data_IF_766369877859
#
_entry.id   IF_766369877859
#
_cell.length_a   1.000
_cell.length_b   1.000
_cell.length_c   1.000
_cell.angle_alpha   90.00
_cell.angle_beta   90.00
_cell.angle_gamma   90.00
#
_symmetry.space_group_name_H-M   'P 1'
#
loop_
_entity.id
_entity.type
_entity.pdbx_description
1 polymer ?
#
# COMPACT_ATOMS: atom_id res chain seq x y z
N UNK A 1 -23.44 12.52 -4.99
CA UNK A 1 -24.21 11.86 -3.79
C UNK A 1 -23.99 10.88 -3.24
N UNK A 2 -23.38 10.53 -2.05
CA UNK A 2 -23.54 9.10 -2.07
C UNK A 2 -24.25 8.54 -1.79
N UNK A 3 -24.06 7.08 -2.55
CA UNK A 3 -25.08 6.04 -2.88
C UNK A 3 -25.16 5.27 -1.79
N UNK A 4 -26.03 5.34 -0.76
CA UNK A 4 -26.44 4.49 0.27
C UNK A 4 -26.32 3.19 0.09
N UNK A 5 -25.47 2.07 0.88
CA UNK A 5 -25.68 1.05 0.41
C UNK A 5 -26.72 0.04 1.48
N UNK A 6 -27.55 -0.93 0.60
CA UNK A 6 -28.43 -1.48 1.47
C UNK A 6 -28.09 -3.10 1.62
N UNK A 7 -26.66 -3.68 1.89
CA UNK A 7 -26.19 -5.06 2.15
C UNK A 7 -27.30 -5.70 3.32
N UNK A 8 -27.88 -6.93 2.74
CA UNK A 8 -29.01 -7.60 3.43
C UNK A 8 -27.87 -8.39 3.70
N UNK A 9 -27.30 -8.36 4.69
CA UNK A 9 -26.38 -9.05 5.55
C UNK A 9 -27.15 -10.60 5.94
N UNK A 10 -28.37 -10.69 6.52
CA UNK A 10 -28.99 -11.84 6.50
C UNK A 10 -29.05 -12.79 5.44
N UNK A 11 -28.42 -12.85 4.36
CA UNK A 11 -28.48 -14.16 2.67
C UNK A 11 -26.71 -14.04 2.42
N UNK A 12 -26.17 -13.70 3.66
CA UNK A 12 -24.99 -14.19 3.56
C UNK A 12 -24.72 -15.26 4.10
N UNK A 13 -24.02 -16.09 4.33
CA UNK A 13 -23.89 -17.75 4.65
C UNK A 13 -22.22 -17.75 5.20
N UNK A 14 -22.05 -16.69 6.03
CA UNK A 14 -20.48 -16.56 6.39
C UNK A 14 -20.19 -17.67 7.56
N UNK A 15 -19.37 -18.28 7.80
CA UNK A 15 -18.80 -19.09 9.26
C UNK A 15 -17.96 -17.51 9.87
N UNK A 16 -19.06 -17.14 10.37
CA UNK A 16 -17.94 -16.12 11.47
C UNK A 16 -17.32 -16.25 12.19
N UNK A 17 -16.33 -17.78 12.85
CA UNK A 17 -15.63 -17.74 13.30
C UNK A 17 -13.93 -16.95 12.92
N UNK A 18 -13.39 -16.27 13.90
CA UNK A 18 -12.10 -15.40 13.52
C UNK A 18 -12.67 -14.27 12.77
N UNK A 19 -13.42 -13.98 12.19
CA UNK A 19 -13.41 -12.76 11.64
C UNK A 19 -13.02 -11.24 12.26
N UNK A 20 -12.72 -10.43 11.60
CA UNK A 20 -12.10 -9.34 12.33
C UNK A 20 -12.65 -8.13 12.01
N UNK A 21 -12.94 -7.94 10.49
CA UNK A 21 -13.62 -7.42 9.94
C UNK A 21 -14.36 -7.70 8.05
N UNK A 22 -15.73 -6.90 8.24
CA UNK A 22 -15.96 -7.22 6.84
C UNK A 22 -16.04 -5.79 6.29
N UNK A 23 -15.44 -5.64 5.51
CA UNK A 23 -15.94 -4.48 4.39
C UNK A 23 -16.78 -4.63 2.69
N UNK A 24 -17.71 -4.04 2.60
CA UNK A 24 -18.19 -4.27 1.10
C UNK A 24 -17.24 -3.12 0.38
N UNK A 25 -17.18 -3.93 -0.83
CA UNK A 25 -16.21 -3.21 -1.89
C UNK A 25 -17.34 -3.28 -3.03
N UNK A 26 -17.04 -2.04 -4.16
CA UNK A 26 -17.60 -2.93 -5.79
C UNK A 26 -16.40 -3.54 -6.58
N UNK A 27 -16.93 -4.12 -7.51
CA UNK A 27 -15.79 -4.94 -8.36
C UNK A 27 -16.82 -5.20 -9.67
N UNK A 28 -16.44 -3.99 -10.67
CA UNK A 28 -17.19 -4.31 -11.92
C UNK A 28 -18.62 -3.53 -11.75
N UNK A 29 -18.84 -2.45 -10.73
CA UNK A 29 -20.08 -2.44 -10.41
C UNK A 29 -21.27 -3.21 -9.62
N UNK A 30 -20.83 -4.82 -9.19
CA UNK A 30 -21.37 -5.63 -8.92
C UNK A 30 -20.55 -5.41 -7.00
N UNK A 31 -21.26 -5.71 -5.80
CA UNK A 31 -20.87 -5.55 -4.37
C UNK A 31 -20.44 -7.12 -4.21
N UNK A 32 -19.08 -6.86 -3.59
CA UNK A 32 -18.41 -7.91 -3.03
C UNK A 32 -18.10 -7.51 -1.28
N UNK A 33 -18.07 -8.54 -0.97
CA UNK A 33 -17.53 -8.21 0.73
C UNK A 33 -15.57 -9.25 0.94
N UNK A 34 -15.49 -8.36 1.23
CA UNK A 34 -13.66 -8.36 1.58
C UNK A 34 -13.84 -8.62 3.47
N UNK A 35 -13.25 -10.11 3.83
CA UNK A 35 -13.43 -10.66 4.68
C UNK A 35 -12.63 -11.07 5.07
N UNK A 36 -12.23 -10.19 6.40
CA UNK A 36 -10.37 -10.43 7.18
C UNK A 36 -10.31 -10.94 8.13
N UNK A 37 -10.11 -12.25 8.45
CA UNK A 37 -9.77 -13.34 9.58
C UNK A 37 -8.11 -13.07 9.89
N UNK A 38 -8.32 -13.88 11.17
CA UNK A 38 -7.06 -13.96 11.38
C UNK A 38 -6.01 -14.62 10.51
N UNK A 39 -6.35 -15.53 9.98
CA UNK A 39 -6.08 -16.36 9.18
C UNK A 39 -5.56 -15.80 7.69
N UNK A 40 -6.13 -14.76 7.28
CA UNK A 40 -5.91 -14.20 6.13
C UNK A 40 -7.01 -13.49 5.65
N UNK A 41 -7.11 -12.84 4.32
CA UNK A 41 -8.56 -12.42 3.49
C UNK A 41 -9.06 -12.76 2.81
N UNK A 42 -10.19 -13.18 2.69
CA UNK A 42 -11.67 -13.73 2.11
C UNK A 42 -11.98 -12.83 1.05
N UNK A 43 -12.27 -13.17 -0.14
CA UNK A 43 -13.08 -12.23 -0.75
C UNK A 43 -14.48 -13.13 -1.65
N UNK A 44 -15.16 -12.53 -1.11
CA UNK A 44 -16.74 -13.45 -1.57
C UNK A 44 -17.66 -12.22 -2.20
N UNK A 45 -18.10 -12.45 -2.92
CA UNK A 45 -19.62 -12.19 -3.35
C UNK A 45 -20.73 -11.78 -2.61
N UNK A 46 -22.02 -11.92 -2.82
CA UNK A 46 -23.19 -11.69 -1.79
C UNK A 46 -23.65 -12.75 -1.64
N UNK A 47 -23.21 -14.11 -2.16
CA UNK A 47 -24.01 -15.63 -1.86
C UNK A 47 -22.78 -16.13 -1.10
N UNK A 48 -21.51 -15.29 -0.98
CA UNK A 48 -20.81 -16.21 0.08
C UNK A 48 -19.92 -17.15 -0.78
N UNK A 49 -19.83 -16.99 -2.44
CA UNK A 49 -18.95 -17.84 -3.24
C UNK A 49 -17.55 -16.62 -2.98
N UNK A 50 -16.56 -17.61 -3.37
CA UNK A 50 -15.40 -17.12 -3.57
C UNK A 50 -14.92 -16.65 -4.64
N UNK A 51 -14.65 -15.11 -4.72
CA UNK A 51 -14.20 -14.65 -6.33
C UNK A 51 -12.72 -14.61 -6.77
N UNK A 52 -13.17 -15.34 -8.22
CA UNK A 52 -11.76 -15.53 -8.88
C UNK A 52 -11.07 -14.42 -9.07
N UNK A 53 -9.78 -14.40 -9.31
CA UNK A 53 -9.09 -13.75 -9.77
C UNK A 53 -9.13 -12.76 -10.54
N UNK A 54 -8.73 -11.48 -11.40
CA UNK A 54 -9.11 -10.89 -12.19
C UNK A 54 -8.34 -11.47 -13.38
N UNK A 55 -8.21 -11.30 -15.07
CA UNK A 55 -7.70 -10.91 -15.77
C UNK A 55 -6.91 -9.93 -16.14
N UNK A 56 -5.45 -10.14 -17.03
CA UNK A 56 -4.78 -8.87 -16.76
C UNK A 56 -5.74 -7.66 -17.55
N UNK A 57 -6.59 -7.56 -18.68
CA UNK A 57 -7.22 -7.17 -19.14
C UNK A 57 -8.26 -6.81 -18.69
N UNK A 58 -9.35 -7.08 -17.59
CA UNK A 58 -10.06 -6.48 -16.13
C UNK A 58 -9.40 -5.81 -15.60
N UNK A 59 -7.63 -5.99 -15.53
CA UNK A 59 -7.05 -5.03 -14.57
C UNK A 59 -6.85 -3.65 -15.34
N UNK A 60 -6.97 -3.47 -16.47
CA UNK A 60 -6.61 -2.43 -17.47
C UNK A 60 -7.64 -1.58 -17.76
N UNK A 61 -9.24 -2.20 -17.79
CA UNK A 61 -10.37 -1.73 -17.87
C UNK A 61 -10.59 -0.82 -16.33
N UNK A 62 -10.68 -1.28 -15.42
CA UNK A 62 -10.87 -1.02 -13.89
C UNK A 62 -9.84 0.27 -14.26
N UNK A 63 -8.17 0.18 -14.64
CA UNK A 63 -7.68 1.70 -14.21
C UNK A 63 -7.86 2.81 -15.25
N UNK A 64 -8.41 2.17 -16.48
CA UNK A 64 -8.95 3.43 -17.80
C UNK A 64 -10.57 3.97 -17.29
N UNK A 65 -11.01 2.75 -16.68
CA UNK A 65 -12.45 3.54 -15.73
C UNK A 65 -12.11 4.46 -14.38
N UNK A 66 -11.35 4.34 -13.99
CA UNK A 66 -11.00 4.69 -12.33
C UNK A 66 -10.14 6.24 -12.24
N UNK A 67 -9.56 6.08 -13.68
CA UNK A 67 -8.43 7.24 -13.38
C UNK A 67 -8.42 8.03 -15.44
N UNK A 68 -7.70 9.18 -14.95
CA UNK A 68 -7.43 9.27 -16.62
C UNK A 68 -6.53 9.00 -17.18
N UNK A 69 -5.33 8.07 -16.70
CA UNK A 69 -4.08 7.20 -17.17
C UNK A 69 -4.71 5.95 -18.82
N UNK A 70 -3.82 5.79 -19.44
CA UNK A 70 -3.80 5.61 -20.46
C UNK A 70 -3.26 3.74 -20.02
N UNK A 71 -3.61 3.22 -19.76
CA UNK A 71 -2.75 1.64 -19.38
C UNK A 71 -2.04 1.10 -20.63
N UNK A 72 -0.38 0.63 -20.35
CA UNK A 72 0.01 0.37 -21.21
C UNK A 72 0.50 -1.10 -21.28
N UNK A 73 1.05 -1.45 -19.90
CA UNK A 73 1.02 -3.02 -19.79
C UNK A 73 0.79 -3.02 -18.54
N UNK A 74 0.32 -4.52 -18.54
CA UNK A 74 0.41 -5.40 -16.86
C UNK A 74 1.18 -6.34 -16.63
N UNK A 75 1.53 -6.17 -15.31
CA UNK A 75 2.18 -7.39 -14.61
C UNK A 75 1.71 -7.92 -13.53
N UNK A 76 1.50 -8.79 -13.02
CA UNK A 76 1.52 -9.73 -12.01
C UNK A 76 2.59 -10.06 -11.43
N UNK A 77 2.00 -9.23 -9.81
CA UNK A 77 2.80 -9.23 -8.64
C UNK A 77 2.54 -10.35 -7.71
N UNK A 78 3.06 -11.70 -7.60
CA UNK A 78 2.50 -13.06 -6.47
C UNK A 78 3.23 -12.89 -5.72
N UNK A 79 4.66 -12.22 -5.33
CA UNK A 79 5.72 -12.50 -4.21
C UNK A 79 6.58 -11.07 -3.72
N UNK A 80 6.16 -11.02 -2.10
CA UNK A 80 6.34 -9.98 -1.83
C UNK A 80 8.17 -9.47 -2.16
N UNK A 81 8.50 -7.97 -2.31
CA UNK A 81 9.72 -7.65 -2.18
C UNK A 81 10.29 -6.55 -1.38
N UNK A 82 11.06 -6.82 -0.67
CA UNK A 82 11.28 -5.17 0.18
C UNK A 82 12.16 -4.49 -1.02
N UNK A 83 11.56 -3.18 0.20
CA UNK A 83 11.78 -1.81 -0.67
C UNK A 83 10.71 -1.80 -2.13
N UNK A 84 9.74 -2.54 -2.75
CA UNK A 84 9.03 -2.21 -3.64
C UNK A 84 7.89 -0.79 -3.23
N UNK A 85 7.54 -0.62 -4.60
CA UNK A 85 6.48 0.44 -4.85
C UNK A 85 5.27 0.14 -3.85
N UNK A 86 5.13 -1.49 -3.90
CA UNK A 86 3.94 -1.78 -3.45
C UNK A 86 4.22 -2.55 -1.70
N UNK A 87 4.95 -2.41 -1.01
CA UNK A 87 5.40 -2.80 0.25
C UNK A 87 4.03 -2.41 1.02
N UNK A 88 3.57 -3.49 2.18
CA UNK A 88 2.76 -3.62 2.92
C UNK A 88 1.60 -3.22 2.62
N UNK A 89 0.99 -4.04 1.05
CA UNK A 89 -0.13 -4.41 0.12
C UNK A 89 -0.36 -5.91 0.57
N UNK A 90 -1.56 -6.05 0.28
CA UNK A 90 -1.61 -7.34 0.23
C UNK A 90 -1.46 -8.15 -1.27
N UNK A 91 -1.19 -9.34 -1.65
CA UNK A 91 -1.11 -10.19 -2.72
C UNK A 91 -1.71 -11.10 -2.79
N UNK A 92 -1.92 -11.29 -4.25
CA UNK A 92 -1.84 -10.84 -5.42
C UNK A 92 -1.50 -9.40 -5.97
N UNK A 93 -1.50 -8.51 -6.79
CA UNK A 93 -1.31 -7.61 -7.13
C UNK A 93 -1.07 -7.56 -8.60
N UNK A 94 -2.01 -6.56 -9.27
CA UNK A 94 -1.57 -6.27 -10.85
C UNK A 94 -0.99 -5.06 -10.70
N UNK A 95 0.68 -4.59 -11.72
CA UNK A 95 1.09 -3.68 -11.68
C UNK A 95 0.26 -3.36 -13.01
N UNK A 96 -0.45 -2.06 -13.04
CA UNK A 96 -0.43 -1.30 -14.65
C UNK A 96 0.47 -0.08 -14.73
N UNK A 97 1.47 -0.43 -15.91
CA UNK A 97 2.15 0.40 -16.11
C UNK A 97 1.15 1.81 -17.04
N UNK A 98 0.99 2.76 -16.69
CA UNK A 98 0.22 3.55 -17.11
C UNK A 98 1.06 5.09 -17.99
N UNK A 99 0.18 5.60 -18.66
CA UNK A 99 0.85 7.57 -19.19
C UNK A 99 0.04 8.05 -19.02
N UNK A 100 0.05 9.48 -18.40
CA UNK A 100 -0.61 10.47 -18.35
C UNK A 100 -0.54 11.01 -19.40
N UNK A 101 -1.14 12.38 -19.57
CA UNK A 101 -1.44 13.14 -20.43
C UNK A 101 -0.14 14.48 -20.57
N UNK A 102 0.77 13.97 -20.22
CA UNK A 102 2.09 14.82 -20.18
C UNK A 102 3.33 13.49 -20.58
N UNK A 103 2.65 12.66 -20.86
CA UNK A 103 4.07 11.30 -20.88
C UNK A 103 4.54 10.85 -20.21
N UNK A 104 4.42 11.25 -18.75
CA UNK A 104 5.04 10.45 -17.47
C UNK A 104 4.59 8.82 -16.87
N UNK A 105 5.67 7.89 -16.95
CA UNK A 105 5.14 6.82 -16.57
C UNK A 105 4.59 6.83 -14.83
N UNK A 106 2.91 6.04 -15.36
CA UNK A 106 2.74 5.88 -13.49
C UNK A 106 2.17 4.71 -13.16
N UNK A 107 2.80 3.93 -12.51
CA UNK A 107 2.06 2.74 -11.55
C UNK A 107 0.89 2.31 -11.13
N UNK A 108 -0.19 1.78 -11.42
CA UNK A 108 -0.94 1.93 -10.35
C UNK A 108 -1.22 0.37 -10.27
N UNK A 109 -1.47 -0.26 -8.69
CA UNK A 109 -1.13 -1.06 -8.28
C UNK A 109 -2.69 -1.76 -8.17
N UNK A 110 -3.25 -2.63 -8.76
CA UNK A 110 -4.51 -3.27 -8.56
C UNK A 110 -4.86 -4.23 -7.84
N UNK A 111 -5.30 -4.78 -6.71
CA UNK A 111 -5.72 -5.99 -5.91
C UNK A 111 -6.23 -6.36 -7.30
N UNK A 112 -5.50 -8.02 -7.06
CA UNK A 112 -5.90 -9.15 -8.41
C UNK A 112 -7.14 -9.81 -8.17
N UNK A 113 -8.08 -9.75 -6.93
CA UNK A 113 -9.16 -10.29 -6.83
C UNK A 113 -10.67 -9.51 -6.21
N UNK A 114 -10.25 -8.13 -5.21
CA UNK A 114 -11.09 -7.37 -5.14
C UNK A 114 -11.54 -5.69 -6.87
N UNK A 115 -10.21 -5.99 -7.28
CA UNK A 115 -10.44 -5.15 -8.23
C UNK A 115 -9.77 -3.49 -7.94
N UNK A 116 -9.91 -3.10 -6.52
CA UNK A 116 -9.43 -1.90 -5.97
C UNK A 116 -8.26 -1.60 -6.62
N UNK A 117 -7.85 -0.20 -6.96
CA UNK A 117 -6.73 0.97 -7.04
C UNK A 117 -6.17 0.71 -5.54
N UNK A 118 -5.19 -0.08 -5.32
CA UNK A 118 -3.92 -0.08 -4.00
C UNK A 118 -3.42 1.05 -3.63
N UNK A 119 -2.11 1.53 -4.61
CA UNK A 119 -1.70 2.44 -4.44
C UNK A 119 -1.25 3.04 -6.11
N UNK A 120 -0.85 4.11 -5.98
CA UNK A 120 -0.61 4.98 -7.31
C UNK A 120 0.96 5.42 -7.36
N UNK A 121 1.66 5.06 -7.93
CA UNK A 121 2.80 6.05 -7.82
C UNK A 121 3.52 6.67 -9.17
N UNK A 122 4.16 7.53 -8.62
CA UNK A 122 4.65 9.38 -9.83
C UNK A 122 6.35 9.12 -9.55
N UNK A 123 6.69 9.29 -10.46
CA UNK A 123 8.28 9.71 -9.91
C UNK A 123 8.36 10.74 -8.95
N UNK A 124 7.35 11.62 -8.50
CA UNK A 124 7.18 12.67 -7.42
C UNK A 124 7.29 11.91 -6.47
N UNK A 125 6.40 10.99 -6.74
CA UNK A 125 6.11 9.63 -4.97
C UNK A 125 7.40 9.11 -4.87
N UNK A 126 8.18 8.32 -5.78
CA UNK A 126 9.75 8.21 -6.01
C UNK A 126 10.45 8.47 -5.24
N UNK A 127 11.02 10.00 -5.64
CA UNK A 127 11.62 10.80 -4.76
C UNK A 127 11.23 11.24 -3.50
N UNK A 128 10.03 11.30 -3.38
CA UNK A 128 9.78 11.46 -2.22
C UNK A 128 9.79 10.11 -1.30
N UNK A 129 9.70 8.86 -0.98
CA UNK A 129 9.91 7.73 -1.15
C UNK A 129 11.49 7.20 -0.46
N UNK A 130 12.59 7.74 -1.63
CA UNK A 130 13.85 8.03 -1.67
C UNK A 130 14.00 9.13 -0.80
N UNK A 131 13.92 10.26 -0.36
CA UNK A 131 14.22 11.32 0.54
C UNK A 131 13.67 10.97 2.05
N UNK A 132 12.72 9.88 2.00
CA UNK A 132 12.32 9.35 3.11
C UNK A 132 13.30 8.18 3.79
N UNK A 133 13.66 7.50 2.86
CA UNK A 133 14.66 6.57 3.13
C UNK A 133 15.78 7.03 3.85
N UNK A 134 16.67 7.98 3.04
CA UNK A 134 17.90 8.83 3.36
C UNK A 134 17.56 9.77 4.71
N UNK A 135 16.04 10.14 4.89
CA UNK A 135 15.84 10.94 6.42
C UNK A 135 15.92 9.68 7.75
N UNK A 136 14.99 8.04 7.48
CA UNK A 136 15.00 7.23 8.04
C UNK A 136 16.75 6.42 8.12
N UNK A 137 17.32 6.94 7.85
CA UNK A 137 18.65 6.16 7.15
C UNK A 137 18.68 4.51 7.00
N UNK A 138 17.20 4.11 6.50
CA UNK A 138 16.86 3.18 5.54
C UNK A 138 16.88 3.01 4.26
N UNK A 139 17.48 2.91 3.30
CA UNK A 139 17.14 2.54 1.93
C UNK A 139 16.93 1.66 0.97
N UNK A 140 17.34 0.53 1.92
CA UNK A 140 16.48 -0.63 1.29
C UNK A 140 15.41 -1.20 1.51
N UNK A 141 15.36 -1.37 2.62
CA UNK A 141 13.97 -1.40 3.23
C UNK A 141 12.34 -0.70 2.97
N UNK A 142 13.06 0.73 3.73
CA UNK A 142 12.91 2.38 3.83
C UNK A 142 11.43 2.08 4.58
N UNK A 143 11.52 1.14 5.25
CA UNK A 143 10.33 1.26 6.84
C UNK A 143 11.04 0.64 8.17
N UNK A 144 11.66 0.05 8.04
CA UNK A 144 13.01 -0.10 9.35
C UNK A 144 13.17 0.92 10.32
N UNK A 145 12.84 1.64 10.93
CA UNK A 145 12.80 2.67 12.27
C UNK A 145 14.03 1.66 12.99
N UNK A 146 14.19 0.66 13.02
CA UNK A 146 15.52 -0.45 13.71
C UNK A 146 16.65 -0.01 13.34
N UNK A 147 16.85 0.05 12.05
CA UNK A 147 17.73 -0.24 11.08
C UNK A 147 19.19 0.07 12.42
N UNK A 148 20.28 -0.75 12.39
CA UNK A 148 21.36 -0.51 12.80
C UNK A 148 22.37 0.62 13.10
N UNK A 149 22.32 1.73 11.79
CA UNK A 149 22.59 2.88 11.08
C UNK A 149 22.06 4.06 12.04
N UNK A 150 20.75 4.16 11.57
CA UNK A 150 20.08 5.16 12.90
C UNK A 150 20.32 5.08 14.46
N UNK A 151 20.54 3.65 14.54
CA UNK A 151 21.18 3.64 16.42
C UNK A 151 22.45 4.32 16.49
N UNK A 152 23.25 3.81 15.69
CA UNK A 152 24.62 4.46 15.65
C UNK A 152 24.78 6.33 15.41
N UNK A 153 23.98 6.82 14.83
CA UNK A 153 23.45 8.58 14.57
C UNK A 153 23.36 8.46 15.81
N UNK A 154 22.03 7.62 16.29
CA UNK A 154 21.47 8.57 17.19
C UNK A 154 22.33 8.36 18.59
N UNK A 155 23.30 7.89 18.93
CA UNK A 155 24.35 7.36 19.79
C UNK A 155 25.10 8.80 19.66
N UNK A 156 25.54 8.45 18.32
CA UNK A 156 26.65 10.13 17.88
C UNK A 156 26.03 11.29 18.43
N UNK A 157 24.41 11.54 17.97
CA UNK A 157 23.98 12.69 18.16
C UNK A 157 24.11 13.08 19.69
N UNK A 158 23.76 11.98 20.85
CA UNK A 158 23.64 12.42 22.03
C UNK A 158 24.78 12.50 22.82
N UNK A 159 25.99 11.66 22.17
CA UNK A 159 27.34 12.50 22.61
C UNK A 159 27.02 13.93 22.20
N UNK A 160 27.23 14.30 20.94
CA UNK A 160 27.41 15.88 20.58
C UNK A 160 26.38 16.49 21.54
N UNK A 161 25.63 16.56 21.82
CA UNK A 161 24.55 17.39 22.71
C UNK A 161 25.22 17.38 23.76
N UNK A 162 25.67 16.24 24.51
CA UNK A 162 26.39 16.49 26.25
C UNK A 162 27.96 17.03 25.83
N UNK A 163 28.11 16.74 24.63
CA UNK A 163 29.59 17.56 24.51
C UNK A 163 29.45 19.29 24.26
N UNK A 164 28.43 19.32 23.60
CA UNK A 164 27.81 20.93 23.40
C UNK A 164 27.54 21.55 24.42
N UNK A 165 27.24 20.70 25.58
CA UNK A 165 26.39 21.18 26.54
C UNK A 165 27.42 21.39 27.97
N UNK A 166 28.23 20.79 27.93
CA UNK A 166 29.72 20.85 28.68
C UNK A 166 30.44 22.17 28.93
N UNK A 167 30.54 22.11 26.93
CA UNK A 167 31.36 23.34 26.81
C UNK A 167 30.37 24.35 26.98
N UNK A 168 29.58 24.55 26.33
CA UNK A 168 28.54 25.42 27.26
C UNK A 168 28.75 26.30 28.76
N UNK A 169 28.31 25.22 29.21
CA UNK A 169 28.90 25.51 30.87
C UNK A 169 30.70 25.42 31.15
N UNK A 170 31.51 25.50 30.50
CA UNK A 170 32.65 25.37 31.07
C UNK A 170 32.56 27.14 30.13
N UNK A 171 31.96 27.67 29.47
CA UNK A 171 32.72 28.74 28.52
C UNK A 171 31.63 30.31 29.87
N UNK A 172 30.52 29.64 30.75
CA UNK A 172 30.24 30.44 31.49
C UNK A 172 30.84 30.31 33.26
N UNK A 173 31.50 29.36 33.35
CA UNK A 173 32.57 29.17 34.15
C UNK A 173 33.86 29.82 34.51
N UNK A 174 34.06 30.48 33.39
CA UNK A 174 35.16 31.58 33.73
C UNK A 174 34.64 32.89 32.84
#
# INVERSE_FOLDING_TARGET
>A
MPQSFSVDLSKINLALDSVRSIQVARRFGQEILIVRKETGTEYLDLDGSALEKLSREEAKDIVSNVTSLTPLAVEEISDPEPGSEYRGRNLPLFKVVTQDGENEKIHVYVDAISGQVVAIRTDQWRLWDLMWGLHIMDWEERDDFNHWLLKVFSVLALFSSITGLLLFFKIDLN
#
